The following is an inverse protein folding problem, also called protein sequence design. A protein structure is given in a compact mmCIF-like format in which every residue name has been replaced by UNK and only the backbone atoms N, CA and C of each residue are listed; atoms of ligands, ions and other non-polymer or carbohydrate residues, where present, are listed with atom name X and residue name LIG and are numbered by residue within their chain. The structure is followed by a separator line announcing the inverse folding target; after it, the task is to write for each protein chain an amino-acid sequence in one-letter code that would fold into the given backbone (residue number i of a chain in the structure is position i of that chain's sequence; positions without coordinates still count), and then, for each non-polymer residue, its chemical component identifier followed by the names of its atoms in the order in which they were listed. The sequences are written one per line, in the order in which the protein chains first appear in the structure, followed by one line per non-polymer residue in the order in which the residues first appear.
data_IF_682304968081
#
_entry.id   IF_682304968081
#
_cell.length_a   1.000
_cell.length_b   1.000
_cell.length_c   1.000
_cell.angle_alpha   90.00
_cell.angle_beta   90.00
_cell.angle_gamma   90.00
#
_symmetry.space_group_name_H-M   'P 1'
#
loop_
_entity.id
_entity.type
_entity.pdbx_description
1 polymer ?
#
# COMPACT_ATOMS: atom_id res chain seq x y z
N UNK A 1 17.13 -1.85 -11.04
CA UNK A 1 15.78 -1.90 -10.99
C UNK A 1 15.06 -0.87 -11.71
N UNK A 2 13.83 -0.90 -11.94
CA UNK A 2 12.98 0.58 -12.64
C UNK A 2 11.86 0.74 -11.79
N UNK A 3 11.48 1.33 -11.48
CA UNK A 3 10.06 1.66 -10.53
C UNK A 3 8.82 2.37 -11.28
N UNK A 4 8.34 2.31 -11.62
CA UNK A 4 6.86 2.71 -12.28
C UNK A 4 5.69 3.31 -11.64
N UNK A 5 5.71 4.36 -11.12
CA UNK A 5 4.55 5.40 -10.53
C UNK A 5 2.97 5.72 -11.08
N UNK A 6 2.21 5.16 -11.26
CA UNK A 6 0.81 5.55 -12.15
C UNK A 6 0.33 6.98 -11.20
N UNK A 7 0.28 7.70 -12.15
CA UNK A 7 -0.85 8.87 -12.39
C UNK A 7 -2.02 8.96 -12.83
N UNK A 8 -3.02 8.63 -11.70
CA UNK A 8 -4.76 9.01 -11.98
C UNK A 8 -5.12 10.28 -11.88
N UNK A 9 -5.86 10.54 -12.87
CA UNK A 9 -6.42 12.32 -12.68
C UNK A 9 -7.07 11.89 -10.75
N UNK A 10 -6.24 13.23 -10.49
CA UNK A 10 -6.90 13.40 -8.31
C UNK A 10 -6.01 12.83 -7.94
N UNK A 11 -5.07 11.77 -8.63
CA UNK A 11 -3.50 11.24 -7.43
C UNK A 11 -2.71 12.64 -7.40
N UNK A 12 -3.03 12.88 -6.17
CA UNK A 12 -2.17 13.85 -5.16
C UNK A 12 -1.19 13.40 -4.48
N UNK A 13 -0.31 11.72 -3.99
CA UNK A 13 0.29 11.70 -3.63
C UNK A 13 1.62 10.74 -4.49
N UNK A 14 1.83 10.86 -6.01
CA UNK A 14 2.05 10.72 -7.09
C UNK A 14 3.90 10.91 -6.77
N UNK A 15 3.62 12.17 -6.99
CA UNK A 15 4.94 13.01 -6.67
C UNK A 15 6.14 13.03 -5.48
N UNK A 16 4.74 12.56 -3.99
CA UNK A 16 5.50 12.66 -2.92
C UNK A 16 6.74 10.71 -3.28
N UNK A 17 5.68 9.74 -3.74
CA UNK A 17 6.31 8.64 -3.93
C UNK A 17 7.37 9.07 -4.76
N UNK A 18 7.03 10.06 -6.06
CA UNK A 18 8.07 9.51 -6.89
C UNK A 18 9.73 10.32 -6.97
N UNK A 19 9.47 11.07 -5.38
CA UNK A 19 10.65 11.43 -4.70
C UNK A 19 10.81 10.87 -3.67
N UNK A 20 10.13 9.82 -3.14
CA UNK A 20 10.65 9.07 -1.75
C UNK A 20 11.88 8.20 -2.90
N UNK A 21 10.70 7.57 -3.83
CA UNK A 21 11.45 6.44 -4.56
C UNK A 21 12.97 6.86 -4.81
N UNK A 22 12.89 8.29 -5.73
CA UNK A 22 13.91 8.36 -6.76
C UNK A 22 15.02 9.83 -6.29
N UNK A 23 14.37 10.44 -5.38
CA UNK A 23 15.44 11.51 -4.79
C UNK A 23 16.26 10.74 -3.33
N UNK A 24 15.04 10.21 -2.35
CA UNK A 24 15.70 9.48 -1.04
C UNK A 24 16.33 7.82 -1.45
N UNK A 25 15.70 7.17 -1.92
CA UNK A 25 16.51 6.06 -2.11
C UNK A 25 17.05 5.81 -3.43
N UNK A 26 17.21 6.58 -4.33
CA UNK A 26 18.21 6.57 -5.55
C UNK A 26 17.64 5.68 -6.62
N UNK A 27 16.37 4.86 -6.67
CA UNK A 27 16.04 4.00 -7.71
C UNK A 27 15.76 4.81 -8.81
N UNK A 28 15.84 4.03 -9.96
CA UNK A 28 15.46 4.84 -11.53
C UNK A 28 13.74 4.64 -11.42
N UNK A 29 13.15 5.78 -11.50
CA UNK A 29 11.58 5.94 -11.31
C UNK A 29 11.33 6.48 -13.08
N UNK A 30 10.24 6.10 -13.21
CA UNK A 30 9.53 6.97 -13.94
C UNK A 30 8.17 6.61 -14.23
N UNK A 31 7.32 7.87 -14.45
CA UNK A 31 6.08 8.32 -14.63
C UNK A 31 4.88 7.56 -15.16
N UNK A 32 3.93 7.09 -14.89
CA UNK A 32 2.97 6.16 -15.40
C UNK A 32 1.75 6.56 -15.84
N UNK A 33 1.36 7.16 -16.87
CA UNK A 33 0.23 7.36 -16.98
C UNK A 33 -1.29 6.63 -17.76
N UNK A 34 -2.02 7.03 -16.83
CA UNK A 34 -3.11 6.08 -16.57
C UNK A 34 -3.95 5.52 -17.81
N UNK A 35 -3.36 6.57 -19.08
CA UNK A 35 -3.74 6.26 -20.68
C UNK A 35 -3.12 5.32 -20.94
N UNK A 36 -1.73 5.35 -20.41
CA UNK A 36 -0.89 4.29 -21.55
C UNK A 36 -1.50 2.63 -20.70
N UNK A 37 -1.30 1.99 -21.92
CA UNK A 37 -0.87 1.00 -21.46
C UNK A 37 0.30 0.10 -21.39
N UNK A 38 1.82 1.15 -21.97
CA UNK A 38 2.83 1.24 -21.37
C UNK A 38 3.13 1.13 -20.29
N UNK A 39 3.93 -0.19 -19.34
CA UNK A 39 5.04 0.17 -18.03
C UNK A 39 6.33 0.58 -18.15
N UNK A 40 6.60 1.21 -19.26
CA UNK A 40 7.74 1.83 -19.76
C UNK A 40 9.28 0.58 -18.90
N UNK A 41 8.86 -0.77 -19.10
CA UNK A 41 9.89 -1.63 -18.67
C UNK A 41 9.94 -1.30 -17.09
N UNK A 42 8.97 -1.01 -16.29
CA UNK A 42 8.95 -1.13 -15.03
C UNK A 42 9.45 -2.19 -14.60
N UNK A 43 10.05 -2.85 -13.78
CA UNK A 43 10.04 -4.29 -12.43
C UNK A 43 9.39 -4.00 -11.20
N UNK A 44 9.12 -2.74 -11.27
CA UNK A 44 8.12 -2.32 -9.90
C UNK A 44 7.12 -1.41 -10.11
N UNK A 45 5.31 -1.82 -9.94
CA UNK A 45 4.60 -0.83 -9.91
C UNK A 45 4.00 -0.14 -9.08
N UNK A 46 4.03 1.00 -8.98
CA UNK A 46 3.26 1.40 -7.29
C UNK A 46 2.28 2.26 -7.67
N UNK A 47 0.90 2.20 -7.42
CA UNK A 47 0.00 2.74 -7.63
C UNK A 47 -0.47 3.83 -6.40
N UNK A 48 -0.04 5.07 -6.30
CA UNK A 48 0.05 5.48 -5.51
C UNK A 48 -1.34 6.22 -4.63
N UNK A 49 -1.41 7.26 -3.41
CA UNK A 49 -2.20 7.71 -2.84
C UNK A 49 -3.05 8.68 -3.48
N UNK A 50 -4.18 9.31 -3.18
CA UNK A 50 -5.06 10.62 -3.47
C UNK A 50 -6.41 10.17 -3.63
N UNK A 51 -6.78 10.89 -4.38
CA UNK A 51 -8.46 10.83 -4.67
C UNK A 51 -8.51 10.79 -6.16
N UNK A 52 -7.96 9.27 -6.73
CA UNK A 52 -8.25 9.00 -7.85
C UNK A 52 -9.57 9.30 -8.54
N UNK A 53 -9.93 9.94 -9.35
CA UNK A 53 -11.42 10.22 -10.05
C UNK A 53 -12.06 10.96 -9.32
N UNK A 54 -11.77 11.70 -7.97
CA UNK A 54 -12.14 12.53 -7.40
C UNK A 54 -13.07 11.41 -6.18
N UNK A 55 -12.93 10.45 -6.32
CA UNK A 55 -13.60 9.16 -5.56
C UNK A 55 -15.07 8.88 -5.70
N UNK A 56 -15.53 9.29 -6.62
CA UNK A 56 -16.98 9.13 -7.81
C UNK A 56 -16.94 7.78 -7.30
N UNK A 57 -18.69 7.52 -7.20
CA UNK A 57 -19.07 6.37 -6.42
C UNK A 57 -18.55 5.55 -5.49
N UNK A 58 -17.29 5.22 -5.41
CA UNK A 58 -16.16 4.89 -3.87
C UNK A 58 -14.54 4.89 -4.51
N UNK A 59 -13.67 5.30 -3.50
CA UNK A 59 -12.98 5.19 -3.70
C UNK A 59 -12.15 4.34 -4.73
N UNK A 60 -11.58 4.52 -5.50
CA UNK A 60 -10.39 3.71 -6.69
C UNK A 60 -11.37 2.72 -7.58
N UNK A 61 -12.94 2.84 -7.20
CA UNK A 61 -14.06 2.07 -7.96
C UNK A 61 -13.93 2.35 -10.05
N UNK A 62 -13.50 4.21 -10.13
CA UNK A 62 -13.25 4.47 -11.41
C UNK A 62 -11.79 3.44 -11.74
N UNK A 63 -10.88 4.47 -11.27
CA UNK A 63 -9.49 3.86 -11.64
C UNK A 63 -8.90 2.57 -11.93
N UNK A 64 -9.93 1.68 -11.93
CA UNK A 64 -9.78 -0.30 -12.02
C UNK A 64 -9.75 -0.25 -13.63
N UNK A 65 -10.69 0.91 -14.48
CA UNK A 65 -10.80 0.78 -15.43
C UNK A 65 -9.80 1.70 -16.27
N UNK A 66 -8.75 2.19 -16.15
CA UNK A 66 -7.98 2.83 -16.58
C UNK A 66 -7.46 2.00 -17.81
N UNK A 67 -6.96 2.54 -18.93
CA UNK A 67 -6.03 1.35 -19.85
C UNK A 67 -5.17 0.64 -18.94
N UNK A 68 -4.29 1.78 -18.58
CA UNK A 68 -2.76 1.08 -17.64
C UNK A 68 -3.63 -0.28 -16.85
N UNK A 69 -4.50 -0.02 -16.14
CA UNK A 69 -4.70 -1.26 -15.33
C UNK A 69 -4.39 -2.61 -15.54
N UNK A 70 -5.29 -2.75 -16.94
CA UNK A 70 -5.06 -4.11 -18.41
C UNK A 70 -3.45 -4.71 -17.95
N UNK A 71 -2.80 -3.76 -18.18
CA UNK A 71 -1.09 -3.98 -18.09
C UNK A 71 -0.50 -4.33 -16.58
N UNK A 72 -0.82 -3.44 -15.70
CA UNK A 72 -0.84 -3.65 -14.34
C UNK A 72 -1.56 -5.50 -14.03
N UNK A 73 -2.41 -5.94 -14.13
CA UNK A 73 -2.96 -6.84 -13.83
C UNK A 73 -2.65 -7.98 -14.52
N UNK A 74 -2.05 -7.47 -16.01
CA UNK A 74 -1.05 -8.80 -16.70
C UNK A 74 0.37 -9.05 -16.04
N UNK A 75 0.96 -7.75 -15.78
CA UNK A 75 2.20 -7.99 -15.10
C UNK A 75 2.20 -8.20 -14.10
N UNK A 76 1.31 -8.36 -12.48
CA UNK A 76 0.93 -9.24 -11.37
C UNK A 76 1.03 -10.33 -11.90
N UNK A 77 0.13 -11.05 -12.78
CA UNK A 77 -0.12 -12.40 -13.11
C UNK A 77 0.75 -13.20 -13.93
N UNK A 78 1.82 -12.28 -14.22
CA UNK A 78 3.44 -12.63 -14.58
C UNK A 78 3.95 -13.04 -13.56
N UNK A 79 3.94 -12.30 -12.06
CA UNK A 79 5.06 -12.36 -11.09
C UNK A 79 5.49 -11.24 -10.83
N UNK A 80 5.12 -10.34 -11.94
CA UNK A 80 5.60 -8.80 -11.47
C UNK A 80 5.13 -8.13 -10.24
N UNK A 81 5.97 -7.21 -9.63
CA UNK A 81 5.32 -6.66 -8.51
C UNK A 81 4.95 -5.63 -8.19
N UNK A 82 3.75 -5.40 -7.44
CA UNK A 82 2.39 -4.35 -7.54
C UNK A 82 2.79 -3.99 -6.44
N UNK A 83 2.78 -2.51 -6.11
CA UNK A 83 2.38 -1.98 -4.24
C UNK A 83 1.39 -0.57 -4.76
N UNK A 84 0.08 -0.75 -3.91
CA UNK A 84 -0.91 0.12 -3.33
C UNK A 84 -0.78 0.94 -2.35
N UNK A 85 -0.50 1.85 -2.65
CA UNK A 85 -0.81 2.56 -1.08
C UNK A 85 -1.94 3.64 -0.81
N UNK A 86 -2.83 3.83 -0.01
CA UNK A 86 -4.26 4.45 -0.02
C UNK A 86 -4.85 4.11 -0.69
N UNK A 87 -5.30 5.38 -1.42
CA UNK A 87 -5.85 5.13 -2.95
C UNK A 87 -5.40 4.10 -3.69
N UNK A 88 -3.98 3.68 -3.41
CA UNK A 88 -3.62 2.70 -4.65
C UNK A 88 -4.17 1.44 -4.01
N UNK A 89 -4.23 1.19 -2.68
CA UNK A 89 -4.73 0.25 -2.25
C UNK A 89 -6.02 -0.31 -2.60
N UNK A 90 -6.93 1.12 -2.40
CA UNK A 90 -7.99 0.53 -2.89
C UNK A 90 -8.88 0.37 -4.33
N UNK A 91 -7.63 1.15 -5.11
CA UNK A 91 -7.46 0.31 -6.56
C UNK A 91 -7.34 -0.91 -7.01
N UNK A 92 -6.46 -1.50 -6.36
CA UNK A 92 -6.00 -2.73 -6.26
C UNK A 92 -7.00 -4.11 -5.71
N UNK A 93 -7.82 -3.50 -4.62
CA UNK A 93 -8.69 -4.17 -4.03
C UNK A 93 -10.13 -4.42 -5.11
N UNK A 94 -10.45 -3.09 -5.63
CA UNK A 94 -11.55 -2.95 -6.74
C UNK A 94 -11.15 -3.45 -8.03
N UNK A 95 -10.04 -3.83 -8.30
CA UNK A 95 -9.31 -4.58 -9.44
C UNK A 95 -9.00 -6.33 -9.08
N UNK A 96 -9.42 -6.99 -7.75
CA UNK A 96 -9.38 -7.67 -7.61
C UNK A 96 -7.90 -8.49 -7.81
N UNK A 97 -6.74 -7.89 -7.73
CA UNK A 97 -5.35 -7.95 -7.30
C UNK A 97 -5.65 -8.18 -5.73
N UNK A 98 -6.31 -7.70 -5.08
CA UNK A 98 -6.42 -8.14 -3.47
C UNK A 98 -7.23 -8.19 -2.76
N UNK A 99 -7.30 -9.53 -1.94
CA UNK A 99 -8.47 -9.48 -1.49
C UNK A 99 -9.09 -8.45 -0.61
N UNK A 100 -10.10 -8.13 -0.14
CA UNK A 100 -10.77 -7.67 0.70
C UNK A 100 -11.81 -6.58 -0.23
N UNK A 101 -12.07 -5.55 0.71
CA UNK A 101 -12.43 -4.25 0.31
C UNK A 101 -12.23 -3.14 1.49
N UNK A 102 -11.88 -1.87 1.08
CA UNK A 102 -11.64 -0.56 1.88
C UNK A 102 -13.31 -0.25 2.10
N UNK A 103 -13.95 -0.01 3.24
CA UNK A 103 -14.82 1.18 3.72
C UNK A 103 -14.59 2.14 4.21
N UNK A 104 -15.99 3.13 4.47
CA UNK A 104 -15.82 3.91 5.51
C UNK A 104 -15.24 3.89 6.33
N UNK A 105 -14.25 5.03 7.37
CA UNK A 105 -13.75 4.79 8.52
C UNK A 105 -15.22 4.59 9.54
N UNK A 106 -14.97 3.86 10.84
CA UNK A 106 -15.98 3.29 11.91
C UNK A 106 -16.21 5.09 12.54
N UNK A 107 -15.88 5.67 12.24
CA UNK A 107 -16.08 7.24 12.91
C UNK A 107 -16.89 8.43 12.00
N UNK A 108 -16.93 8.11 10.58
CA UNK A 108 -17.42 8.51 9.25
C UNK A 108 -16.65 9.71 9.42
N UNK A 109 -15.27 10.14 9.86
CA UNK A 109 -14.66 11.19 9.41
C UNK A 109 -13.27 10.91 8.15
N UNK A 110 -12.77 11.88 8.12
CA UNK A 110 -11.34 11.79 7.07
C UNK A 110 -10.48 11.76 8.84
N UNK A 111 -9.30 10.63 8.48
CA UNK A 111 -8.22 10.58 9.31
C UNK A 111 -7.31 11.25 8.88
N UNK A 112 -6.25 12.33 9.43
CA UNK A 112 -4.88 12.54 8.69
C UNK A 112 -4.49 12.60 10.39
N UNK A 113 -3.43 11.42 10.84
CA UNK A 113 -2.64 11.46 11.87
C UNK A 113 -1.27 10.28 11.87
N UNK A 114 -0.32 10.84 12.27
CA UNK A 114 0.17 9.67 12.47
C UNK A 114 -0.17 8.04 13.65
N UNK A 115 0.48 7.13 12.77
CA UNK A 115 0.27 5.46 13.74
C UNK A 115 1.30 4.59 13.43
N UNK A 116 0.81 4.32 14.70
CA UNK A 116 1.77 2.75 15.19
C UNK A 116 1.33 2.12 13.80
N UNK A 117 2.76 1.17 13.31
CA UNK A 117 1.69 -0.17 12.50
C UNK A 117 3.14 -1.24 12.91
N UNK A 118 2.94 -2.28 13.34
CA UNK A 118 3.95 -3.43 13.22
C UNK A 118 4.02 -4.37 12.38
N UNK A 119 5.27 -5.16 11.94
CA UNK A 119 4.84 -6.01 10.55
C UNK A 119 4.60 -7.31 11.27
N UNK A 120 3.60 -7.96 10.62
CA UNK A 120 3.52 -9.25 11.09
C UNK A 120 3.94 -10.65 9.92
N UNK A 121 3.29 -10.48 8.26
CA UNK A 121 4.13 -10.97 7.63
C UNK A 121 5.28 -11.66 7.82
N UNK A 122 6.33 -12.57 7.53
CA UNK A 122 7.45 -13.26 7.82
C UNK A 122 8.44 -13.71 6.66
N UNK A 123 7.36 -13.59 5.17
CA UNK A 123 7.61 -13.73 3.87
C UNK A 123 7.53 -13.26 3.03
N UNK A 124 6.80 -11.83 2.84
CA UNK A 124 6.38 -10.62 2.52
C UNK A 124 7.80 -9.95 2.24
N UNK A 125 8.06 -9.47 0.95
CA UNK A 125 9.72 -8.95 1.28
C UNK A 125 9.70 -7.35 1.48
N UNK A 126 8.39 -6.54 2.36
CA UNK A 126 8.06 -5.32 2.56
C UNK A 126 8.12 -5.78 4.35
N UNK A 127 8.15 -6.83 4.49
CA UNK A 127 8.34 -6.80 6.00
C UNK A 127 9.47 -7.56 6.32
N UNK A 128 9.74 -8.69 5.77
CA UNK A 128 10.90 -9.81 6.19
C UNK A 128 12.04 -9.17 6.86
N UNK A 129 12.33 -7.91 6.57
CA UNK A 129 13.76 -7.43 6.44
C UNK A 129 13.46 -6.46 7.98
N UNK A 130 12.02 -6.08 8.21
CA UNK A 130 12.10 -4.37 9.45
C UNK A 130 12.18 -5.75 10.75
N UNK A 131 13.13 -4.86 11.40
CA UNK A 131 12.63 -5.13 13.04
C UNK A 131 11.82 -4.83 13.48
N UNK A 132 10.70 -6.51 14.12
CA UNK A 132 9.56 -6.18 14.69
C UNK A 132 9.67 -5.99 16.36
N UNK A 133 11.07 -5.49 16.93
CA UNK A 133 11.05 -5.59 18.28
C UNK A 133 10.04 -3.84 18.75
N UNK A 134 10.34 -3.11 17.79
CA UNK A 134 9.46 -1.45 17.61
C UNK A 134 8.61 -1.27 16.77
N UNK A 135 7.01 -1.07 16.98
CA UNK A 135 6.58 -0.41 15.95
C UNK A 135 6.99 0.36 15.06
N UNK A 136 6.73 0.96 13.82
CA UNK A 136 7.06 2.10 13.19
C UNK A 136 5.95 3.24 13.17
N UNK A 137 6.28 4.47 13.08
CA UNK A 137 5.20 5.65 12.95
C UNK A 137 5.46 5.71 11.07
N UNK A 138 4.11 6.01 11.17
CA UNK A 138 3.96 6.25 9.50
C UNK A 138 2.46 6.61 9.56
N UNK A 139 2.39 7.73 8.69
CA UNK A 139 1.35 8.71 8.35
C UNK A 139 -0.38 8.11 7.84
N UNK A 140 -1.42 8.61 8.34
CA UNK A 140 -2.59 8.03 7.79
C UNK A 140 -3.02 9.37 6.89
N UNK A 141 -4.12 9.18 6.07
CA UNK A 141 -4.60 10.22 5.31
C UNK A 141 -5.94 9.90 4.46
N UNK A 142 -6.95 9.27 4.98
CA UNK A 142 -7.87 8.95 4.49
C UNK A 142 -9.18 9.06 5.19
N UNK A 143 -10.30 9.02 4.07
CA UNK A 143 -11.59 8.45 5.36
C UNK A 143 -12.70 7.41 4.81
N UNK A 144 -11.91 6.11 4.05
CA UNK A 144 -11.74 4.78 3.21
C UNK A 144 -11.37 4.01 3.70
N UNK A 145 -10.84 4.02 5.01
CA UNK A 145 -9.35 2.96 5.17
C UNK A 145 -9.89 1.86 6.21
N UNK A 146 -11.18 1.47 6.30
CA UNK A 146 -11.78 0.44 7.06
C UNK A 146 -11.46 -1.00 6.27
N UNK A 147 -10.43 -1.68 6.77
CA UNK A 147 -10.48 -2.93 5.88
C UNK A 147 -11.46 -3.97 6.39
N UNK A 148 -11.79 -4.65 5.23
CA UNK A 148 -12.98 -5.26 5.79
C UNK A 148 -12.78 -6.74 4.69
N UNK A 149 -12.92 -8.05 5.41
CA UNK A 149 -12.97 -9.53 4.64
C UNK A 149 -13.99 -10.36 5.78
N UNK A 150 -14.84 -11.52 4.82
CA UNK A 150 -15.38 -12.59 5.73
C UNK A 150 -14.57 -13.26 6.42
N UNK A 151 -15.02 -13.94 6.98
CA UNK A 151 -14.80 -14.89 8.19
C UNK A 151 -13.48 -15.93 7.57
N UNK A 152 -13.68 -16.12 6.55
CA UNK A 152 -13.17 -17.37 5.50
C UNK A 152 -11.71 -16.90 5.18
N UNK A 153 -11.97 -15.40 4.43
CA UNK A 153 -11.11 -14.81 3.56
C UNK A 153 -10.03 -14.74 4.89
N UNK A 154 -10.64 -13.79 5.93
CA UNK A 154 -9.60 -13.41 7.39
C UNK A 154 -8.46 -14.61 7.68
N UNK A 155 -9.37 -15.97 7.89
CA UNK A 155 -8.71 -17.05 8.22
C UNK A 155 -7.78 -17.05 7.06
N UNK A 156 -7.54 -17.22 5.76
CA UNK A 156 -7.31 -17.46 4.75
C UNK A 156 -5.88 -16.73 4.71
N UNK A 157 -6.13 -15.14 5.23
CA UNK A 157 -4.99 -14.14 5.16
C UNK A 157 -3.83 -14.82 6.31
N UNK A 158 -4.63 -15.00 7.69
CA UNK A 158 -4.25 -15.29 8.41
C UNK A 158 -3.54 -17.00 8.34
N UNK A 159 -3.89 -17.53 7.82
CA UNK A 159 -3.19 -18.70 6.88
C UNK A 159 -2.38 -18.86 6.14
N UNK A 160 -1.65 -18.34 5.71
CA UNK A 160 -1.21 -17.86 4.35
C UNK A 160 0.17 -16.46 4.53
N UNK A 161 -0.26 -15.85 5.72
CA UNK A 161 1.11 -15.26 6.15
C UNK A 161 0.51 -13.71 5.06
N UNK A 162 -0.35 -13.54 4.79
CA UNK A 162 -0.54 -12.48 3.92
C UNK A 162 -1.14 -10.91 4.19
N UNK A 163 -1.55 -11.02 6.04
CA UNK A 163 -1.17 -9.76 6.79
C UNK A 163 -0.07 -9.30 6.45
N UNK A 164 0.55 -8.08 5.93
CA UNK A 164 1.68 -7.30 6.05
C UNK A 164 1.94 -6.60 7.38
N UNK A 165 0.91 -5.47 7.50
CA UNK A 165 0.53 -4.88 9.08
C UNK A 165 -0.56 -4.90 9.81
N UNK A 166 -0.28 -4.36 11.10
CA UNK A 166 -1.71 -4.29 11.69
C UNK A 166 -1.18 -3.07 12.45
N UNK A 167 -2.26 -2.28 12.98
CA UNK A 167 -1.92 -1.10 13.40
C UNK A 167 -1.59 -1.57 15.00
N UNK A 168 -0.84 -0.86 15.58
CA UNK A 168 -0.50 -1.20 17.14
C UNK A 168 -0.26 0.32 18.14
N UNK A 169 -0.07 0.12 18.80
CA UNK A 169 0.29 1.48 20.38
C UNK A 169 1.66 1.36 20.22
N UNK A 170 2.07 2.29 21.09
CA UNK A 170 3.49 2.41 21.42
C UNK A 170 4.37 1.79 21.29
N UNK A 171 3.98 0.73 22.43
CA UNK A 171 4.36 -0.72 22.67
C UNK A 171 4.42 -1.87 21.49
N UNK A 172 3.63 -1.92 20.35
CA UNK A 172 3.64 -2.64 19.09
C UNK A 172 2.54 -3.46 19.97
N UNK A 173 1.73 -3.16 21.10
CA UNK A 173 0.40 -4.07 21.02
C UNK A 173 -0.61 -3.72 20.15
N UNK A 174 -1.26 -4.86 19.81
CA UNK A 174 -2.37 -4.99 19.12
C UNK A 174 -3.51 -4.33 19.86
N UNK A 175 -4.09 -3.64 19.85
CA UNK A 175 -5.70 -3.39 20.60
C UNK A 175 -6.92 -2.75 19.74
N UNK A 176 -8.05 -2.37 20.47
CA UNK A 176 -8.84 -1.56 19.87
C UNK A 176 -8.94 -0.32 19.83
N UNK A 177 -8.02 0.43 20.75
CA UNK A 177 -7.56 1.79 20.86
C UNK A 177 -6.43 2.46 20.12
N UNK A 178 -5.42 1.30 19.58
CA UNK A 178 -4.76 2.13 18.47
C UNK A 178 -5.05 1.21 17.10
N UNK A 179 -6.73 0.96 16.74
CA UNK A 179 -7.34 0.38 15.33
C UNK A 179 -7.82 2.31 15.20
N UNK A 180 -7.30 2.77 13.99
CA UNK A 180 -7.75 4.45 13.84
C UNK A 180 -8.96 4.39 13.29
N UNK A 181 -9.27 3.46 12.55
CA UNK A 181 -9.93 3.27 11.29
C UNK A 181 -11.39 2.49 11.17
N UNK A 182 -11.34 1.29 12.39
CA UNK A 182 -11.77 0.09 12.36
C UNK A 182 -11.85 -0.91 11.68
N UNK A 183 -10.30 -1.03 10.82
CA UNK A 183 -10.53 -2.27 10.18
C UNK A 183 -10.26 -3.50 10.86
N UNK A 184 -10.61 -4.59 10.45
CA UNK A 184 -10.71 -6.06 10.75
C UNK A 184 -9.56 -6.27 11.25
N UNK A 185 -9.76 -6.95 11.99
CA UNK A 185 -7.86 -7.32 12.97
C UNK A 185 -6.65 -6.34 12.84
N UNK A 186 -7.56 -5.13 12.60
CA UNK A 186 -6.54 -3.88 13.34
C UNK A 186 -5.20 -3.80 11.67
N UNK A 187 -5.68 -4.64 10.37
CA UNK A 187 -5.49 -5.25 9.22
C UNK A 187 -5.11 -3.70 8.88
N UNK A 188 -3.37 -3.13 8.57
CA UNK A 188 -2.78 -1.44 8.26
C UNK A 188 -2.80 -2.28 6.60
N UNK A 189 -2.56 -3.33 5.97
CA UNK A 189 -1.87 -3.99 4.73
C UNK A 189 -2.10 -5.16 4.70
N UNK A 190 -2.13 -6.06 3.49
CA UNK A 190 -2.32 -7.36 2.71
C UNK A 190 -1.59 -7.66 1.95
N UNK A 191 -1.22 -8.19 1.68
CA UNK A 191 -0.63 -9.68 0.16
C UNK A 191 -1.94 -10.23 -0.69
N UNK A 192 -1.61 -10.41 -1.79
CA UNK A 192 -2.26 -11.58 -2.42
C UNK A 192 -1.38 -12.61 -2.44
N UNK A 193 -1.72 -14.34 -2.37
CA UNK A 193 -1.18 -15.62 -2.45
C UNK A 193 0.29 -15.63 -3.23
N UNK A 194 0.47 -15.04 -4.08
CA UNK A 194 1.52 -14.99 -4.51
C UNK A 194 2.80 -13.86 -4.20
N UNK A 195 2.41 -12.80 -2.89
CA UNK A 195 3.44 -12.34 -2.18
C UNK A 195 4.06 -11.42 -3.54
N UNK A 196 3.53 -10.72 -4.78
CA UNK A 196 3.29 -10.07 -5.62
C UNK A 196 3.52 -8.63 -5.70
N UNK A 197 1.65 -8.64 -4.95
CA UNK A 197 0.87 -7.31 -4.82
C UNK A 197 0.55 -7.38 -3.55
N UNK A 198 0.91 -6.22 -3.06
CA UNK A 198 0.89 -5.22 -2.10
C UNK A 198 -0.08 -4.12 -1.49
N UNK A 199 -0.78 -3.94 -0.44
CA UNK A 199 -1.23 -2.85 -0.24
C UNK A 199 -1.32 -2.69 1.14
N UNK A 200 -1.38 -1.66 1.28
CA UNK A 200 -1.64 -0.71 2.52
C UNK A 200 -2.19 0.34 2.79
N UNK A 201 -3.16 1.22 3.78
CA UNK A 201 -2.97 2.83 4.08
C UNK A 201 -2.24 3.49 4.18
N UNK A 202 -1.66 3.12 5.33
CA UNK A 202 -0.37 4.03 5.29
C UNK A 202 0.31 4.37 4.68
N UNK A 203 1.09 5.83 4.58
CA UNK A 203 1.74 6.38 3.69
C UNK A 203 3.24 6.42 3.81
N UNK A 204 3.92 5.49 3.34
CA UNK A 204 5.80 5.48 3.70
C UNK A 204 6.08 6.21 3.00
N UNK A 205 5.53 6.68 1.72
CA UNK A 205 6.20 8.03 1.32
C UNK A 205 6.61 9.39 1.86
N UNK A 206 5.53 9.39 3.06
CA UNK A 206 5.44 10.70 4.42
C UNK A 206 6.21 9.87 4.74
N UNK A 207 6.99 9.09 5.31
CA UNK A 207 7.68 8.49 6.26
C UNK A 207 9.45 8.00 5.36
N UNK A 208 9.47 8.84 4.66
CA UNK A 208 10.48 8.34 3.81
C UNK A 208 12.06 8.97 3.68
N UNK A 209 12.43 10.38 4.74
CA UNK A 209 12.94 11.74 4.62
C UNK A 209 13.39 11.98 5.79
N UNK A 210 14.69 12.19 5.97
CA UNK A 210 15.55 13.16 7.54
C UNK A 210 14.74 14.50 7.35
N UNK A 211 13.99 15.29 6.19
CA UNK A 211 13.88 16.25 6.18
C UNK A 211 12.32 16.40 6.64
N UNK A 212 11.58 14.99 6.46
CA UNK A 212 9.94 14.92 7.37
C UNK A 212 10.15 14.86 8.36
N UNK A 213 11.73 14.61 9.46
CA UNK A 213 11.72 14.02 10.63
C UNK A 213 11.53 12.43 10.85
N UNK A 214 10.56 12.02 9.81
CA UNK A 214 10.82 10.32 10.01
C UNK A 214 11.25 9.91 8.94
N UNK A 215 11.77 8.73 9.54
CA UNK A 215 12.34 7.18 8.22
C UNK A 215 11.94 5.96 8.07
N UNK A 216 11.55 5.90 9.17
CA UNK A 216 10.33 4.56 8.70
C UNK A 216 9.72 4.37 7.88
N UNK A 217 9.06 4.77 7.27
CA UNK A 217 8.70 4.36 5.69
C UNK A 217 10.02 3.74 4.82
N UNK A 218 10.90 4.33 4.39
CA UNK A 218 11.82 3.81 3.79
C UNK A 218 12.26 2.34 3.76
N UNK A 219 11.80 1.74 5.13
CA UNK A 219 12.46 0.48 5.34
C UNK A 219 11.42 0.01 4.45
N UNK A 220 9.77 0.17 4.88
CA UNK A 220 8.95 -0.59 3.58
C UNK A 220 9.38 -0.41 2.33
N UNK A 221 9.42 0.28 2.20
CA UNK A 221 9.98 0.83 0.28
C UNK A 221 11.77 0.27 -0.36
N UNK A 222 12.27 0.33 0.64
CA UNK A 222 13.62 -0.50 0.42
C UNK A 222 13.10 -1.82 -0.15
N UNK A 223 12.25 -2.47 0.88
CA UNK A 223 12.05 -4.35 0.86
C UNK A 223 11.40 -4.08 -0.41
N UNK A 224 10.35 -3.27 -0.60
CA UNK A 224 9.82 -3.77 -2.07
C UNK A 224 10.86 -3.62 -3.21
N UNK A 225 11.89 -3.31 -3.24
CA UNK A 225 12.80 -3.21 -4.35
C UNK A 225 13.64 -4.22 -3.98
N UNK A 226 13.52 -4.90 -2.57
CA UNK A 226 14.83 -6.17 -2.75
C UNK A 226 14.84 -7.37 -3.66
N UNK A 227 15.47 -7.50 -3.95
CA UNK A 227 15.80 -8.96 -5.43
C UNK A 227 15.07 -9.74 -4.58
N UNK A 228 14.60 -10.82 -5.49
CA UNK A 228 13.52 -12.34 -5.17
C UNK A 228 15.15 -12.40 -5.24
N UNK A 229 15.49 -13.78 -4.35
CA UNK A 229 16.34 -14.44 -4.32
C UNK A 229 15.64 -15.90 -4.56
N UNK A 230 15.89 -16.37 -6.30
CA UNK A 230 15.15 -17.48 -6.67
C UNK A 230 16.01 -18.67 -6.28
#
# INVERSE_FOLDING_TARGET
MKIGVVTFPGSNCDMDMIHAMGHELQFDVVKLWHKSRDLDGADVVILPGGFSYGDYLRSGAIARFSPIMESIVAHAQNGGRVFGVCNGFQILCEAGLLPGALLHNESRKFICSNVQIKPVSRTACLTREIDDSKPITIPIAHGEGNYFIDNDGLKELQDQDQILFRYCDENGKVNPWSNPNGSLDSIAGVANKQMNVFGMMPHPERAASSDLGNTDGAQILTGLAALIEV
#
